data_IF_294673545192
#
_entry.id   IF_294673545192
#
_cell.length_a   1.000
_cell.length_b   1.000
_cell.length_c   1.000
_cell.angle_alpha   90.00
_cell.angle_beta   90.00
_cell.angle_gamma   90.00
#
_symmetry.space_group_name_H-M   'P 1'
#
loop_
_entity.id
_entity.type
_entity.pdbx_description
1 polymer ?
#
# COMPACT_ATOMS: atom_id res chain seq x y z
N UNK A 1 18.40 -9.68 -11.28
CA UNK A 1 17.39 -8.27 -11.89
C UNK A 1 17.47 -8.05 -13.02
N UNK A 2 18.51 -7.70 -13.31
CA UNK A 2 18.99 -6.91 -14.65
C UNK A 2 19.30 -7.98 -15.96
N UNK A 3 19.30 -9.06 -15.89
CA UNK A 3 19.19 -10.02 -16.49
C UNK A 3 17.95 -10.16 -17.72
N UNK A 4 17.62 -10.59 -19.02
CA UNK A 4 16.46 -10.07 -19.47
C UNK A 4 16.14 -12.08 -18.96
N UNK A 5 14.71 -12.69 -18.88
CA UNK A 5 15.14 -13.83 -18.73
C UNK A 5 14.71 -14.65 -19.88
N UNK A 6 15.44 -15.49 -19.35
CA UNK A 6 15.61 -16.50 -20.42
C UNK A 6 16.97 -16.30 -21.55
N UNK A 7 16.23 -17.03 -22.57
CA UNK A 7 17.14 -16.49 -23.75
C UNK A 7 16.99 -15.25 -24.44
N UNK A 8 16.31 -14.28 -23.90
CA UNK A 8 15.60 -13.35 -24.38
C UNK A 8 16.83 -12.10 -24.19
N UNK A 9 18.18 -12.28 -24.51
CA UNK A 9 18.83 -10.99 -24.79
C UNK A 9 18.41 -9.49 -24.74
N UNK A 10 17.52 -9.32 -24.80
CA UNK A 10 16.65 -8.15 -25.35
C UNK A 10 16.00 -7.58 -24.69
N UNK A 11 15.89 -8.11 -23.59
CA UNK A 11 14.60 -7.88 -22.83
C UNK A 11 15.24 -6.95 -21.61
N UNK A 12 15.70 -5.96 -21.62
CA UNK A 12 16.32 -4.84 -20.25
C UNK A 12 15.68 -5.89 -19.09
N UNK A 13 15.94 -5.60 -17.90
CA UNK A 13 15.56 -6.00 -16.86
C UNK A 13 15.17 -4.19 -15.96
N UNK A 14 14.27 -4.54 -14.90
CA UNK A 14 13.26 -3.52 -14.27
C UNK A 14 14.68 -2.35 -14.27
N UNK A 15 15.71 -2.66 -12.91
CA UNK A 15 17.25 -1.65 -13.09
C UNK A 15 17.41 -0.99 -14.44
N UNK A 16 17.97 -1.54 -15.30
CA UNK A 16 18.18 -0.86 -16.48
C UNK A 16 16.74 -0.13 -16.94
N UNK A 17 16.48 -0.38 -16.83
CA UNK A 17 14.77 0.41 -17.70
C UNK A 17 14.57 1.41 -16.27
N UNK A 18 14.74 1.62 -15.30
CA UNK A 18 14.80 2.63 -14.14
C UNK A 18 16.04 3.70 -14.66
N UNK A 19 17.34 3.27 -15.29
CA UNK A 19 18.15 3.97 -15.16
C UNK A 19 18.09 4.40 -17.13
N UNK A 20 17.19 4.24 -17.31
CA UNK A 20 16.95 5.07 -18.59
C UNK A 20 15.88 5.84 -18.78
N UNK A 21 15.21 6.05 -17.69
CA UNK A 21 14.63 6.59 -17.33
C UNK A 21 15.13 8.19 -17.07
N UNK A 22 16.11 7.94 -16.36
CA UNK A 22 17.38 9.31 -16.68
C UNK A 22 17.12 9.78 -14.97
N UNK A 23 16.10 8.98 -13.88
CA UNK A 23 15.87 9.35 -13.00
C UNK A 23 17.67 9.62 -11.80
N UNK A 24 17.76 10.78 -10.89
CA UNK A 24 18.54 11.43 -10.59
C UNK A 24 18.30 10.93 -8.95
N UNK A 25 17.72 9.17 -8.87
CA UNK A 25 17.71 9.06 -7.26
C UNK A 25 18.53 7.69 -7.54
N UNK A 26 18.88 7.43 -6.27
CA UNK A 26 19.85 6.08 -6.16
C UNK A 26 18.50 4.71 -6.18
N UNK A 27 19.25 3.59 -6.82
CA UNK A 27 18.66 2.66 -7.34
C UNK A 27 19.07 1.25 -6.41
N UNK A 28 18.43 1.10 -5.40
CA UNK A 28 18.79 -0.56 -4.39
C UNK A 28 18.10 -1.84 -5.09
N UNK A 29 19.00 -2.87 -5.04
CA UNK A 29 18.51 -3.79 -5.31
C UNK A 29 18.87 -5.03 -4.03
N UNK A 30 18.30 -5.79 -3.39
CA UNK A 30 18.31 -6.39 -2.82
C UNK A 30 17.55 -7.77 -2.89
N UNK A 31 18.28 -9.21 -2.31
CA UNK A 31 18.20 -10.10 -2.39
C UNK A 31 17.19 -10.95 -1.73
N UNK A 32 16.17 -11.55 -1.90
CA UNK A 32 14.93 -11.67 -0.70
C UNK A 32 15.07 -13.17 -1.22
N UNK A 33 14.43 -13.87 -0.04
CA UNK A 33 14.06 -15.30 -0.49
C UNK A 33 12.76 -15.50 -1.07
N UNK A 34 12.24 -17.07 -1.56
CA UNK A 34 10.97 -16.79 -2.36
C UNK A 34 9.93 -16.68 -1.81
N UNK A 35 10.06 -17.18 -0.34
CA UNK A 35 8.93 -17.11 0.89
C UNK A 35 8.10 -18.25 0.60
N UNK A 36 8.70 -20.05 0.47
CA UNK A 36 8.10 -20.84 0.71
C UNK A 36 7.97 -21.44 2.14
N UNK A 37 8.42 -20.82 2.83
CA UNK A 37 7.26 -21.11 4.21
C UNK A 37 8.15 -19.91 5.67
N UNK A 38 7.50 -20.11 6.56
CA UNK A 38 7.41 -19.32 7.44
C UNK A 38 8.71 -18.20 7.80
N UNK A 39 9.35 -18.97 8.01
CA UNK A 39 10.67 -18.18 8.28
C UNK A 39 11.25 -17.58 7.11
N UNK A 40 11.03 -18.01 5.93
CA UNK A 40 11.60 -17.34 4.50
C UNK A 40 10.64 -16.09 4.85
N UNK A 41 9.68 -16.04 4.87
CA UNK A 41 8.43 -14.89 5.43
C UNK A 41 9.25 -13.55 6.36
N UNK A 42 9.38 -14.40 7.34
CA UNK A 42 10.23 -13.20 8.57
C UNK A 42 11.27 -12.66 8.28
N UNK A 43 12.10 -13.68 7.49
CA UNK A 43 13.35 -12.84 6.92
C UNK A 43 12.98 -11.73 5.26
N UNK A 44 11.78 -11.97 4.85
CA UNK A 44 11.58 -11.09 4.28
C UNK A 44 11.15 -9.65 5.08
N UNK A 45 10.15 -10.16 6.01
CA UNK A 45 9.79 -8.95 6.60
C UNK A 45 11.22 -8.24 7.34
N UNK A 46 12.16 -8.70 7.72
CA UNK A 46 13.46 -7.96 8.31
C UNK A 46 14.10 -7.28 7.35
N UNK A 47 14.57 -7.56 6.32
CA UNK A 47 15.37 -7.31 5.36
C UNK A 47 14.18 -5.76 4.57
N UNK A 48 12.87 -5.87 4.59
CA UNK A 48 12.05 -4.49 4.35
C UNK A 48 12.20 -3.80 5.30
N UNK A 49 11.81 -4.29 6.65
CA UNK A 49 11.41 -3.10 7.42
C UNK A 49 12.89 -2.91 7.78
N UNK A 50 14.43 -3.46 7.77
CA UNK A 50 15.75 -2.73 7.87
C UNK A 50 15.68 -1.72 7.28
N UNK A 51 15.19 -1.24 5.85
CA UNK A 51 15.39 -0.31 4.79
C UNK A 51 14.22 1.03 5.07
N UNK A 52 13.33 0.55 5.86
CA UNK A 52 12.70 1.79 6.09
C UNK A 52 13.39 2.40 7.36
N UNK A 53 13.36 3.76 7.02
CA UNK A 53 13.86 5.08 8.54
C UNK A 53 12.95 5.74 9.22
N UNK A 54 13.14 6.24 9.74
CA UNK A 54 12.05 7.35 10.67
C UNK A 54 11.11 8.00 9.89
N UNK A 55 10.22 8.53 9.48
CA UNK A 55 9.73 9.21 9.47
C UNK A 55 9.52 9.21 7.91
N UNK A 56 9.57 8.32 6.72
CA UNK A 56 9.60 7.92 5.52
C UNK A 56 8.04 7.84 4.64
N UNK A 57 8.35 8.63 3.55
CA UNK A 57 6.57 8.09 2.59
C UNK A 57 7.07 7.01 1.74
N UNK A 58 6.43 6.29 1.76
CA UNK A 58 6.74 5.13 0.81
C UNK A 58 5.59 5.36 0.02
N UNK A 59 5.95 5.14 -1.15
CA UNK A 59 5.50 4.66 -2.53
C UNK A 59 5.57 3.02 -2.80
N UNK A 60 4.34 2.37 -2.91
CA UNK A 60 4.27 0.97 -3.30
C UNK A 60 4.69 0.23 -4.03
N UNK A 61 4.63 -0.64 -5.13
CA UNK A 61 4.22 -1.23 -6.46
C UNK A 61 4.66 -2.44 -6.03
N UNK A 62 3.09 -3.43 -5.82
CA UNK A 62 2.51 -4.39 -5.89
C UNK A 62 2.77 -5.76 -7.28
N UNK A 63 2.98 -4.74 -8.12
CA UNK A 63 2.88 -5.62 -9.49
C UNK A 63 3.65 -6.93 -9.87
N UNK A 64 4.55 -6.73 -9.25
CA UNK A 64 5.96 -8.62 -9.76
C UNK A 64 6.02 -9.04 -7.99
N UNK A 65 5.13 -8.51 -7.14
CA UNK A 65 5.08 -9.50 -6.08
C UNK A 65 5.05 -11.14 -5.74
N UNK A 66 5.58 -11.67 -5.33
CA UNK A 66 4.84 -12.81 -5.06
C UNK A 66 3.19 -12.92 -4.05
N UNK A 67 2.58 -14.25 -4.84
CA UNK A 67 1.38 -13.72 -4.05
C UNK A 67 1.00 -13.67 -2.84
N UNK A 68 1.82 -13.79 -1.50
CA UNK A 68 1.83 -14.00 -0.05
C UNK A 68 2.39 -12.41 0.07
N UNK A 69 2.94 -11.61 -0.48
CA UNK A 69 3.79 -10.33 -0.37
C UNK A 69 3.04 -8.98 -0.13
N UNK A 70 1.83 -8.90 -0.91
CA UNK A 70 0.66 -8.31 -0.92
C UNK A 70 0.03 -7.98 0.89
N UNK A 71 -0.48 -9.31 1.34
CA UNK A 71 -1.00 -9.34 2.64
C UNK A 71 0.40 -8.77 3.14
N UNK A 72 1.35 -9.83 3.31
CA UNK A 72 2.52 -9.50 3.83
C UNK A 72 2.57 -8.19 4.00
N UNK A 73 3.12 -7.95 3.28
CA UNK A 73 3.35 -5.95 3.21
C UNK A 73 1.96 -4.92 3.90
N UNK A 74 0.80 -5.35 3.35
CA UNK A 74 0.30 -4.52 4.43
C UNK A 74 0.64 -4.91 6.40
N UNK A 75 0.41 -6.18 6.29
CA UNK A 75 0.98 -6.01 7.65
C UNK A 75 2.11 -5.54 8.40
N UNK A 76 3.16 -5.58 7.24
CA UNK A 76 5.16 -4.84 7.54
C UNK A 76 4.23 -3.58 7.69
N UNK A 77 3.83 -2.87 6.73
CA UNK A 77 3.95 -1.18 6.61
C UNK A 77 2.65 -0.54 8.10
N UNK A 78 1.74 -1.32 8.17
CA UNK A 78 1.04 -0.89 9.80
C UNK A 78 1.91 -1.18 10.93
N UNK A 79 2.80 -2.00 10.44
CA UNK A 79 4.01 -1.97 12.01
C UNK A 79 5.09 -1.33 11.94
N UNK A 80 4.98 -0.99 10.62
CA UNK A 80 6.22 0.07 10.25
C UNK A 80 5.82 1.48 10.71
N UNK A 81 4.72 1.74 10.05
CA UNK A 81 3.83 2.85 10.26
C UNK A 81 3.97 3.69 12.30
N UNK A 82 3.67 1.93 12.56
CA UNK A 82 3.57 2.63 14.50
C UNK A 82 4.56 2.98 14.71
N UNK A 83 5.70 1.69 14.60
CA UNK A 83 7.04 1.37 15.05
C UNK A 83 7.93 2.83 14.54
N UNK A 84 7.90 2.81 13.23
CA UNK A 84 8.81 4.05 12.18
C UNK A 84 7.92 5.45 12.18
N UNK A 85 7.03 5.70 12.31
CA UNK A 85 6.28 6.83 11.92
C UNK A 85 6.24 7.12 10.67
N UNK A 86 6.79 5.91 9.50
CA UNK A 86 6.31 6.29 8.41
C UNK A 86 5.07 6.71 7.49
N UNK A 87 4.85 7.08 6.55
CA UNK A 87 3.46 7.39 6.07
C UNK A 87 3.71 6.30 4.86
N UNK A 88 2.54 5.97 3.94
CA UNK A 88 2.03 5.05 2.86
C UNK A 88 1.25 6.35 2.24
N UNK A 89 1.94 6.73 0.58
CA UNK A 89 1.33 7.89 0.17
C UNK A 89 0.35 7.19 -0.83
N UNK A 90 1.40 6.22 -1.70
CA UNK A 90 0.35 5.66 -2.59
C UNK A 90 0.72 4.01 -2.61
N UNK A 91 -0.27 2.98 -2.91
CA UNK A 91 0.01 1.29 -3.20
C UNK A 91 -0.69 1.02 -4.34
N UNK A 92 -0.10 1.03 -5.62
CA UNK A 92 -0.09 0.58 -7.25
C UNK A 92 0.24 -0.56 -7.36
N UNK A 93 -0.95 -0.96 -8.62
CA UNK A 93 -0.75 -2.41 -8.77
C UNK A 93 -0.97 -2.25 -10.88
N UNK A 94 0.27 -2.57 -11.28
CA UNK A 94 -0.45 -3.14 -12.71
C UNK A 94 -0.85 -3.97 -13.06
N UNK A 95 -1.62 -3.93 -13.66
CA UNK A 95 -2.49 -4.82 -14.31
C UNK A 95 -2.36 -5.59 -15.54
N UNK A 96 -1.34 -6.52 -15.68
CA UNK A 96 -0.74 -6.99 -17.30
C UNK A 96 -1.81 -7.96 -17.58
N UNK A 97 -2.50 -8.38 -17.23
CA UNK A 97 -3.68 -9.63 -17.15
C UNK A 97 -4.44 -8.66 -17.80
N UNK A 98 -5.31 -7.83 -17.26
CA UNK A 98 -6.34 -6.83 -18.39
C UNK A 98 -5.57 -7.11 -19.58
N UNK A 99 -4.61 -6.79 -20.14
CA UNK A 99 -4.50 -7.21 -21.60
C UNK A 99 -4.76 -8.83 -22.08
N UNK A 100 -5.22 -9.51 -21.33
CA UNK A 100 -4.94 -11.16 -22.13
C UNK A 100 -3.64 -11.83 -21.07
N UNK A 101 -3.94 -13.54 -21.76
CA UNK A 101 -2.64 -14.30 -21.32
C UNK A 101 -1.40 -13.81 -21.78
N UNK A 102 -0.54 -14.01 -21.11
CA UNK A 102 1.00 -13.76 -21.84
C UNK A 102 1.35 -14.43 -23.45
N UNK A 103 0.60 -14.88 -23.72
CA UNK A 103 0.66 -15.72 -25.20
C UNK A 103 -0.29 -14.78 -26.03
N UNK A 104 -1.08 -14.81 -25.33
CA UNK A 104 -1.97 -13.83 -26.48
C UNK A 104 -1.32 -12.49 -26.78
N UNK A 105 -0.70 -11.67 -25.74
CA UNK A 105 -0.41 -10.52 -25.77
C UNK A 105 0.67 -10.56 -26.68
N UNK A 106 1.67 -11.88 -26.29
CA UNK A 106 3.25 -11.99 -27.52
C UNK A 106 2.70 -11.60 -28.84
N UNK A 107 1.48 -12.88 -29.11
CA UNK A 107 0.92 -13.43 -30.47
C UNK A 107 0.29 -11.90 -31.07
N UNK A 108 -0.51 -11.16 -30.44
CA UNK A 108 -1.94 -10.01 -31.14
C UNK A 108 -1.52 -8.61 -30.49
N UNK A 109 -0.72 -8.41 -29.65
CA UNK A 109 -0.26 -7.27 -28.86
C UNK A 109 0.99 -6.28 -29.70
N UNK A 110 0.88 -5.57 -30.34
CA UNK A 110 2.70 -5.03 -30.80
C UNK A 110 2.88 -4.47 -29.14
N UNK A 111 4.59 -4.03 -29.62
CA UNK A 111 5.23 -3.83 -28.24
C UNK A 111 4.32 -2.48 -27.61
N UNK A 112 4.25 -1.76 -28.48
CA UNK A 112 4.58 -0.20 -28.51
C UNK A 112 2.96 -0.15 -28.21
N UNK A 113 1.58 -0.70 -28.14
CA UNK A 113 0.50 -1.20 -27.89
C UNK A 113 0.17 -1.81 -26.35
N UNK A 114 0.69 -1.92 -25.82
CA UNK A 114 0.96 -2.82 -24.27
C UNK A 114 0.60 -1.59 -23.17
N UNK A 115 0.09 -1.76 -23.06
CA UNK A 115 -0.46 -0.30 -21.84
C UNK A 115 -1.29 -0.98 -21.00
N UNK A 116 -0.86 -1.08 -19.73
CA UNK A 116 -1.40 -2.46 -18.95
C UNK A 116 -1.98 -0.86 -17.76
N UNK A 117 -2.91 -0.73 -17.20
CA UNK A 117 -3.93 -0.14 -16.73
C UNK A 117 -2.89 -0.19 -15.09
N UNK A 118 -2.76 0.97 -14.54
CA UNK A 118 -2.25 0.73 -12.94
C UNK A 118 -3.28 1.09 -12.33
N UNK A 119 -3.18 0.10 -11.37
CA UNK A 119 -4.53 0.58 -10.22
C UNK A 119 -3.94 0.55 -8.71
N UNK A 120 -4.62 2.28 -8.45
CA UNK A 120 -4.24 2.85 -7.43
C UNK A 120 -5.08 1.59 -5.93
N UNK A 121 -4.89 1.09 -5.58
CA UNK A 121 -5.09 0.56 -4.22
C UNK A 121 -5.03 1.19 -2.64
N UNK A 122 -4.63 2.34 -2.30
CA UNK A 122 -4.00 3.00 -1.55
C UNK A 122 -5.56 3.35 -0.72
N UNK A 123 -6.91 3.44 -1.38
CA UNK A 123 -7.59 3.44 -0.63
C UNK A 123 -8.19 2.36 0.05
N UNK A 124 -7.73 1.04 -0.29
CA UNK A 124 -7.99 -0.28 0.73
C UNK A 124 -7.15 0.22 2.11
N UNK A 125 -5.99 0.11 1.72
CA UNK A 125 -5.27 0.92 3.07
C UNK A 125 -5.90 2.08 4.22
N UNK A 126 -5.91 3.29 3.77
CA UNK A 126 -6.79 4.14 4.27
C UNK A 126 -8.20 3.59 4.85
N UNK A 127 -8.60 2.55 3.88
CA UNK A 127 -10.54 2.20 4.80
C UNK A 127 -9.83 1.01 5.65
N UNK A 128 -8.72 0.48 5.70
CA UNK A 128 -7.98 -0.48 6.93
C UNK A 128 -7.79 0.11 8.55
N UNK A 129 -6.56 1.33 7.99
CA UNK A 129 -6.69 2.37 8.95
C UNK A 129 -7.92 3.26 9.57
N UNK A 130 -8.62 3.13 9.32
CA UNK A 130 -10.30 3.87 9.48
C UNK A 130 -10.88 2.89 10.24
N UNK A 131 -10.22 1.71 10.24
CA UNK A 131 -11.72 0.30 10.93
C UNK A 131 -10.26 0.22 11.49
N UNK A 132 -9.00 0.64 11.73
CA UNK A 132 -8.08 0.29 13.27
C UNK A 132 -8.85 1.59 14.46
N UNK A 133 -8.64 2.78 13.57
CA UNK A 133 -9.17 3.91 14.33
C UNK A 133 -10.27 3.75 15.28
N UNK A 134 -11.72 3.22 14.09
CA UNK A 134 -12.83 3.04 14.69
C UNK A 134 -13.07 1.70 15.93
N UNK A 135 -12.19 1.10 15.98
CA UNK A 135 -12.06 -0.26 16.70
C UNK A 135 -11.23 -0.02 17.92
N UNK A 136 -10.22 1.11 17.82
CA UNK A 136 -10.18 1.98 19.33
C UNK A 136 -11.21 2.23 20.09
N UNK A 137 -12.11 2.83 19.72
CA UNK A 137 -13.45 3.27 20.30
C UNK A 137 -13.53 2.16 21.22
N UNK A 138 -14.31 1.33 20.11
CA UNK A 138 -15.56 0.15 21.00
C UNK A 138 -14.14 -0.25 22.24
N UNK A 139 -13.27 -0.70 21.69
CA UNK A 139 -12.64 -1.17 22.69
C UNK A 139 -12.18 -0.07 23.95
N UNK A 140 -11.65 0.69 23.69
CA UNK A 140 -11.13 1.75 24.84
C UNK A 140 -12.03 3.00 25.04
N UNK A 141 -13.21 3.21 24.58
CA UNK A 141 -13.65 4.12 24.58
C UNK A 141 -13.29 5.58 24.46
N UNK A 142 -11.89 5.81 23.61
CA UNK A 142 -11.83 6.83 23.10
C UNK A 142 -11.06 6.76 21.61
N UNK A 143 -11.40 8.09 20.70
CA UNK A 143 -10.74 7.62 19.35
C UNK A 143 -10.03 9.15 19.63
N UNK A 144 -9.20 9.35 18.55
CA UNK A 144 -8.21 10.42 18.46
C UNK A 144 -8.81 11.08 17.40
N UNK A 145 -9.22 12.23 17.75
CA UNK A 145 -9.82 13.42 16.75
C UNK A 145 -8.75 14.06 15.54
N UNK A 146 -8.11 13.93 16.13
CA UNK A 146 -6.54 14.32 14.65
C UNK A 146 -6.53 13.49 14.08
N UNK A 147 -6.48 12.01 14.25
CA UNK A 147 -6.16 11.16 13.32
C UNK A 147 -7.32 10.72 12.72
N UNK A 148 -8.75 10.98 13.41
CA UNK A 148 -9.70 11.16 12.57
C UNK A 148 -10.18 12.05 11.05
N UNK A 149 -9.57 13.38 11.72
CA UNK A 149 -9.67 14.59 10.56
C UNK A 149 -8.37 14.12 9.81
N UNK A 150 -7.19 14.05 9.95
CA UNK A 150 -6.48 13.89 9.43
C UNK A 150 -6.79 12.72 8.08
N UNK A 151 -7.68 11.56 8.56
CA UNK A 151 -7.61 10.72 7.73
C UNK A 151 -8.73 11.03 6.29
N UNK A 152 -10.07 11.85 7.17
CA UNK A 152 -11.01 12.71 6.31
C UNK A 152 -10.44 13.41 5.35
N UNK A 153 -9.40 14.29 5.79
CA UNK A 153 -8.73 15.46 4.71
C UNK A 153 -7.77 14.62 3.61
N UNK A 154 -6.98 13.44 4.31
CA UNK A 154 -6.45 12.58 3.15
C UNK A 154 -7.23 11.64 2.15
N UNK A 155 -8.37 11.99 2.88
CA UNK A 155 -9.43 10.59 1.33
C UNK A 155 -10.18 12.04 0.40
N UNK A 156 -10.12 13.05 0.47
CA UNK A 156 -10.63 13.98 -0.67
C UNK A 156 -10.69 13.48 -2.44
N UNK A 157 -11.77 13.56 -2.95
CA UNK A 157 -12.02 12.99 -3.89
C UNK A 157 -12.14 11.53 -4.05
N UNK A 158 -12.00 11.13 -2.79
CA UNK A 158 -12.46 9.55 -3.06
C UNK A 158 -14.04 9.55 -2.79
N UNK A 159 -14.40 8.14 -3.78
CA UNK A 159 -15.73 8.01 -3.69
C UNK A 159 -16.45 7.61 -2.81
N UNK A 160 -15.76 7.27 -2.00
CA UNK A 160 -16.60 7.08 -0.27
C UNK A 160 -16.24 8.04 0.70
N UNK A 161 -15.72 8.99 0.36
CA UNK A 161 -15.20 10.51 1.51
C UNK A 161 -16.69 10.70 2.02
N UNK A 162 -17.57 11.39 1.46
CA UNK A 162 -19.31 11.51 2.20
C UNK A 162 -19.31 10.99 3.07
N UNK A 163 -19.02 8.89 2.90
CA UNK A 163 -19.59 8.07 4.05
C UNK A 163 -18.41 8.32 4.88
N UNK A 164 -16.87 8.36 4.78
CA UNK A 164 -16.29 8.88 5.87
C UNK A 164 -16.37 9.50 6.48
N UNK A 165 -16.81 11.01 6.05
CA UNK A 165 -17.21 12.11 6.53
C UNK A 165 -18.12 12.16 7.54
N UNK A 166 -19.35 11.27 7.18
CA UNK A 166 -20.47 11.00 8.24
C UNK A 166 -19.75 10.13 9.65
N UNK A 167 -19.38 9.09 9.24
CA UNK A 167 -18.62 8.47 10.16
C UNK A 167 -17.71 9.04 10.97
N UNK A 168 -17.00 9.58 10.47
CA UNK A 168 -16.11 10.71 11.33
C UNK A 168 -16.80 11.82 11.91
N UNK A 169 -17.83 12.11 11.69
CA UNK A 169 -19.09 13.04 12.52
C UNK A 169 -19.57 12.51 13.73
N UNK A 170 -20.41 10.88 13.19
CA UNK A 170 -20.71 10.78 13.83
C UNK A 170 -19.73 10.33 15.26
N UNK A 171 -19.18 9.27 15.11
CA UNK A 171 -17.45 9.05 15.97
C UNK A 171 -17.39 10.13 16.82
N UNK A 172 -17.36 11.07 16.29
CA UNK A 172 -16.30 12.66 17.00
C UNK A 172 -18.06 12.57 18.27
N UNK A 173 -19.03 12.65 17.67
CA UNK A 173 -20.20 13.00 18.22
C UNK A 173 -20.44 12.14 19.60
N UNK A 174 -20.05 11.02 19.45
CA UNK A 174 -20.53 9.99 20.68
C UNK A 174 -19.02 10.14 21.56
N UNK A 175 -17.43 10.52 20.88
CA UNK A 175 -16.61 11.02 21.89
C UNK A 175 -17.13 12.05 22.37
N UNK A 176 -17.82 12.84 22.37
CA UNK A 176 -18.27 14.45 22.82
C UNK A 176 -19.41 13.71 24.07
N UNK A 177 -20.20 12.84 23.34
CA UNK A 177 -21.54 12.66 24.65
C UNK A 177 -20.70 12.05 25.51
N UNK A 178 -19.55 11.00 25.48
CA UNK A 178 -19.21 10.24 26.43
C UNK A 178 -18.54 10.71 27.37
N UNK A 179 -17.30 11.95 27.09
CA UNK A 179 -16.82 12.42 27.61
C UNK A 179 -16.97 13.75 28.53
N UNK A 180 -18.87 14.47 28.22
CA UNK A 180 -19.57 15.27 28.24
C UNK A 180 -20.75 14.72 29.81
N UNK A 181 -20.49 13.12 29.67
CA UNK A 181 -21.25 12.46 30.56
C UNK A 181 -22.89 12.60 30.08
N UNK A 182 -23.31 13.55 28.70
CA UNK A 182 -24.54 13.56 28.32
C UNK A 182 -24.77 12.73 27.14
N UNK A 183 -25.32 11.44 27.87
CA UNK A 183 -25.95 10.54 26.88
C UNK A 183 -27.27 10.82 26.18
N UNK A 184 -28.13 11.37 26.84
CA UNK A 184 -28.95 11.94 25.93
C UNK A 184 -28.75 12.64 24.69
N UNK A 185 -27.58 12.83 24.18
CA UNK A 185 -27.40 12.91 22.61
C UNK A 185 -27.10 11.80 22.05
N UNK A 186 -27.35 10.66 22.06
CA UNK A 186 -27.14 9.97 21.32
C UNK A 186 -28.59 9.11 21.59
#
# INVERSE_FOLDING_TARGET
IDNGHGADKERKGLRSCLLDLGLKVPIYDYDIPEGFNEKEIWDIFDIVYSKLEEGDIVFFDVTHAFRSIPLFSTVLFNYARFMKGISIESVIYGSFETLGTVSFVKENIPVDQRYAPVINLTGLLKLQQFTEIASGLDNFGRVSHNEINEYVENSAGAKYQSTLSRMSDALRDFDNAMTSNNMEVL
#
